data_IF_581050337797
#
_entry.id   IF_581050337797
#
_cell.length_a   1.000
_cell.length_b   1.000
_cell.length_c   1.000
_cell.angle_alpha   90.00
_cell.angle_beta   90.00
_cell.angle_gamma   90.00
#
_symmetry.space_group_name_H-M   'P 1'
#
loop_
_entity.id
_entity.type
_entity.pdbx_description
1 polymer ?
#
# COMPACT_ATOMS: atom_id res chain seq x y z
N UNK A 1 13.50 29.92 6.34
CA UNK A 1 12.23 29.58 7.19
C UNK A 1 12.39 28.19 8.22
N UNK A 2 12.23 29.33 9.13
CA UNK A 2 12.60 28.09 10.35
C UNK A 2 11.30 28.66 11.25
N UNK A 3 9.57 27.42 10.72
CA UNK A 3 8.86 27.34 11.46
C UNK A 3 8.61 25.48 11.76
N UNK A 4 8.12 25.44 12.73
CA UNK A 4 7.48 24.00 13.06
C UNK A 4 6.53 23.04 11.97
N UNK A 5 7.19 22.41 11.13
CA UNK A 5 6.80 21.65 10.51
C UNK A 5 5.73 20.23 10.29
N UNK A 6 5.15 20.25 10.46
CA UNK A 6 4.17 18.28 10.95
C UNK A 6 3.83 17.65 9.60
N UNK A 7 4.58 16.35 10.29
CA UNK A 7 4.30 15.51 9.44
C UNK A 7 3.32 14.13 10.00
N UNK A 8 2.45 14.04 8.54
CA UNK A 8 1.42 13.09 9.56
C UNK A 8 1.12 11.87 8.53
N UNK A 9 1.72 11.01 8.82
CA UNK A 9 1.34 9.58 8.48
C UNK A 9 -0.01 8.76 8.89
N UNK A 10 -0.29 8.34 7.53
CA UNK A 10 -1.95 7.48 8.26
C UNK A 10 -1.47 6.14 6.63
N UNK A 11 -1.58 4.98 7.91
CA UNK A 11 -1.48 3.28 6.73
C UNK A 11 -3.09 3.29 6.38
N UNK A 12 -3.23 2.86 5.42
CA UNK A 12 -4.26 2.33 4.98
C UNK A 12 -5.22 1.16 6.06
N UNK A 13 -6.43 1.08 6.22
CA UNK A 13 -7.05 0.11 6.99
C UNK A 13 -7.13 -1.29 6.41
N UNK A 14 -7.89 -2.02 7.17
CA UNK A 14 -8.22 -3.37 6.34
C UNK A 14 -8.13 -3.35 4.58
N UNK A 15 -7.82 -4.35 4.19
CA UNK A 15 -8.12 -4.40 2.91
C UNK A 15 -8.94 -5.83 2.63
N UNK A 16 -9.41 -5.90 1.38
CA UNK A 16 -10.15 -7.17 1.43
C UNK A 16 -9.24 -8.84 1.46
N UNK A 17 -7.94 -8.57 0.96
CA UNK A 17 -6.76 -9.51 0.66
C UNK A 17 -6.34 -9.40 2.27
N UNK A 18 -6.29 -8.26 3.21
CA UNK A 18 -5.85 -8.54 4.27
C UNK A 18 -6.67 -9.53 5.62
N UNK A 19 -8.29 -9.26 5.27
CA UNK A 19 -9.02 -9.36 6.02
C UNK A 19 -9.14 -11.06 5.76
N UNK A 20 -8.44 -11.84 4.47
CA UNK A 20 -9.10 -13.28 4.47
C UNK A 20 -7.25 -13.84 4.52
N UNK A 21 -6.52 -12.53 5.29
CA UNK A 21 -5.07 -13.33 5.35
C UNK A 21 -4.37 -14.19 4.45
N UNK A 22 -4.59 -13.10 3.41
CA UNK A 22 -3.23 -13.23 2.07
C UNK A 22 -2.29 -12.42 1.78
N UNK A 23 -1.20 -12.99 1.50
CA UNK A 23 -0.09 -11.73 1.08
C UNK A 23 -0.61 -11.18 -0.12
N UNK A 24 -0.61 -9.71 -0.04
CA UNK A 24 -0.89 -8.64 -1.11
C UNK A 24 0.24 -7.83 -1.64
N UNK A 25 0.92 -7.26 -1.18
CA UNK A 25 2.24 -6.63 -1.25
C UNK A 25 1.61 -5.54 -2.79
N UNK A 26 1.74 -5.82 -3.99
CA UNK A 26 1.31 -4.75 -5.19
C UNK A 26 0.36 -4.97 -5.48
N UNK A 27 -0.30 -5.93 -5.24
CA UNK A 27 -1.50 -6.20 -5.78
C UNK A 27 -2.64 -4.86 -5.52
N UNK A 28 -3.20 -4.41 -6.10
CA UNK A 28 -4.17 -3.61 -6.13
C UNK A 28 -5.65 -4.01 -5.25
N UNK A 29 -5.60 -4.46 -4.44
CA UNK A 29 -6.72 -4.13 -3.20
C UNK A 29 -7.12 -3.51 -2.97
N UNK A 30 -8.60 -3.33 -2.87
CA UNK A 30 -9.51 -2.74 -2.18
C UNK A 30 -9.74 -2.34 -0.46
N UNK A 31 -9.84 -1.42 -0.05
CA UNK A 31 -10.23 -1.49 1.43
C UNK A 31 -11.64 -2.15 1.55
N UNK A 32 -11.64 -3.27 2.24
CA UNK A 32 -13.11 -3.60 3.36
C UNK A 32 -13.92 -2.61 3.54
N UNK A 33 -14.70 -2.93 3.88
CA UNK A 33 -16.04 -2.32 4.51
C UNK A 33 -15.43 -1.65 6.54
N UNK A 34 -14.60 -2.35 7.03
CA UNK A 34 -13.55 -2.55 8.02
C UNK A 34 -12.58 -0.96 8.12
N UNK A 35 -12.08 -1.50 6.93
CA UNK A 35 -11.04 -0.29 6.52
C UNK A 35 -11.22 0.83 6.17
N UNK A 36 -12.56 0.94 5.16
CA UNK A 36 -13.18 1.74 5.26
C UNK A 36 -13.84 2.65 6.44
N UNK A 37 -14.04 2.13 7.80
CA UNK A 37 -14.50 2.75 8.69
C UNK A 37 -13.09 2.96 9.68
N UNK A 38 -12.35 2.36 9.57
CA UNK A 38 -11.02 3.01 10.26
C UNK A 38 -9.98 4.16 9.45
N UNK A 39 -10.29 4.33 7.90
CA UNK A 39 -10.25 5.79 7.69
C UNK A 39 -10.98 6.72 7.89
N UNK A 40 -12.32 6.67 7.78
CA UNK A 40 -13.21 7.46 8.62
C UNK A 40 -12.84 7.63 9.98
N UNK A 41 -13.11 7.06 11.05
CA UNK A 41 -12.34 7.39 12.57
C UNK A 41 -10.97 8.08 12.43
N UNK A 42 -10.16 7.86 10.97
CA UNK A 42 -8.70 8.31 11.33
C UNK A 42 -9.85 9.85 11.04
N UNK A 43 -10.40 10.35 10.11
CA UNK A 43 -10.65 11.57 9.43
C UNK A 43 -11.40 12.42 10.66
N UNK A 44 -11.88 11.93 11.61
CA UNK A 44 -12.86 12.19 12.62
C UNK A 44 -11.93 12.81 13.27
N UNK A 45 -10.49 12.05 13.92
CA UNK A 45 -9.70 12.14 14.64
C UNK A 45 -8.57 13.69 14.49
N UNK A 46 -8.80 13.77 12.74
CA UNK A 46 -7.75 14.77 12.38
C UNK A 46 -8.82 16.02 12.44
N UNK A 47 -10.22 16.14 11.82
CA UNK A 47 -11.26 17.12 12.23
C UNK A 47 -11.14 17.28 13.47
N UNK A 48 -11.74 16.26 14.31
CA UNK A 48 -11.73 17.07 16.02
C UNK A 48 -10.06 17.34 16.50
N UNK A 49 -8.91 17.43 16.03
CA UNK A 49 -7.78 18.30 16.40
C UNK A 49 -7.31 19.67 15.54
N UNK A 50 -8.41 19.63 14.45
CA UNK A 50 -8.49 20.93 13.88
C UNK A 50 -6.81 20.61 12.92
N UNK A 51 -6.48 19.49 12.25
CA UNK A 51 -5.36 19.88 11.47
C UNK A 51 -6.08 20.07 10.24
N UNK A 52 -5.17 20.76 9.29
CA UNK A 52 -5.21 21.43 8.06
C UNK A 52 -3.74 20.62 7.37
N UNK A 53 -3.52 20.21 5.94
CA UNK A 53 -2.46 19.88 5.00
C UNK A 53 -2.44 20.94 3.93
N UNK A 54 -1.55 21.26 3.83
CA UNK A 54 -0.93 21.84 1.98
C UNK A 54 -0.90 21.24 1.17
N UNK A 55 -0.30 19.76 1.73
CA UNK A 55 0.06 18.60 0.34
C UNK A 55 -0.27 17.16 1.03
N UNK A 56 -0.41 16.39 0.36
CA UNK A 56 -0.60 14.74 0.70
C UNK A 56 0.05 14.16 -0.58
N UNK A 57 0.71 13.12 0.28
CA UNK A 57 1.40 11.67 -1.33
C UNK A 57 0.55 10.39 -0.55
N UNK A 58 0.70 9.67 -1.71
CA UNK A 58 -0.01 8.77 -1.64
C UNK A 58 0.66 7.39 -2.44
N UNK A 59 0.87 6.06 -1.91
CA UNK A 59 1.00 5.16 -3.15
C UNK A 59 0.16 5.13 -4.52
N UNK A 60 0.80 4.48 -5.56
CA UNK A 60 -0.07 4.33 -6.20
C UNK A 60 -1.50 2.66 -6.07
N UNK A 61 -1.67 2.56 -5.32
CA UNK A 61 -2.48 1.03 -4.79
C UNK A 61 -3.58 1.91 -4.12
N UNK A 62 -4.91 1.32 -4.53
CA UNK A 62 -6.29 1.88 -4.61
C UNK A 62 -6.80 1.89 -3.21
N UNK A 63 -6.46 1.14 -2.08
CA UNK A 63 -6.49 1.04 -0.81
C UNK A 63 -6.00 2.08 -0.28
N UNK A 64 -5.04 2.72 -0.58
CA UNK A 64 -4.15 4.00 -0.09
C UNK A 64 -4.51 5.36 -1.00
N UNK A 65 -5.48 5.42 -1.82
CA UNK A 65 -6.24 6.29 -2.53
C UNK A 65 -7.80 6.38 -1.59
N UNK A 66 -7.58 4.96 -1.79
CA UNK A 66 -9.53 4.98 -0.83
C UNK A 66 -9.46 5.80 0.76
N UNK A 67 -8.46 5.32 1.23
CA UNK A 67 -8.32 5.90 2.60
C UNK A 67 -8.23 7.33 2.58
N UNK A 68 -6.97 7.71 1.95
CA UNK A 68 -6.64 9.42 1.21
C UNK A 68 -7.94 10.42 1.12
N UNK A 69 -8.63 9.68 0.15
CA UNK A 69 -10.38 10.40 -0.23
C UNK A 69 -10.63 10.27 0.85
N UNK A 70 -11.19 9.20 1.31
CA UNK A 70 -12.29 9.85 2.35
C UNK A 70 -11.76 10.46 4.03
N UNK A 71 -10.28 10.45 4.02
CA UNK A 71 -9.81 11.54 4.85
C UNK A 71 -9.95 12.92 4.52
N UNK A 72 -9.32 13.33 3.08
CA UNK A 72 -9.57 14.78 2.47
C UNK A 72 -10.95 14.95 2.25
N UNK A 73 -11.89 14.43 2.33
CA UNK A 73 -13.42 14.88 2.07
C UNK A 73 -13.81 15.08 3.40
N UNK A 74 -13.52 14.71 4.59
CA UNK A 74 -13.91 14.22 5.79
C UNK A 74 -13.40 15.35 6.81
N UNK A 75 -12.28 16.20 6.30
CA UNK A 75 -11.60 17.60 6.82
C UNK A 75 -11.80 18.02 5.90
N UNK A 76 -12.32 18.33 5.02
CA UNK A 76 -12.88 19.26 4.06
C UNK A 76 -11.79 19.93 3.65
N UNK A 77 -11.46 18.96 2.84
CA UNK A 77 -9.93 19.25 2.37
C UNK A 77 -9.97 18.17 0.80
N UNK A 78 -11.32 18.51 0.08
CA UNK A 78 -11.11 17.21 -1.18
C UNK A 78 -10.25 17.65 -2.63
N UNK A 79 -9.67 19.22 -2.49
CA UNK A 79 -8.88 19.31 -3.33
C UNK A 79 -7.56 19.65 -3.27
N UNK A 80 -7.32 18.58 -1.66
CA UNK A 80 -5.84 18.79 -1.40
C UNK A 80 -4.96 18.51 -2.52
N UNK A 81 -3.57 19.16 -2.99
CA UNK A 81 -2.72 18.55 -4.17
C UNK A 81 -2.27 17.26 -3.21
N UNK A 82 -2.78 16.34 -4.48
CA UNK A 82 -1.56 14.92 -4.25
C UNK A 82 -0.79 14.46 -4.88
N UNK A 83 0.27 14.21 -4.72
CA UNK A 83 1.64 13.50 -5.52
C UNK A 83 1.65 11.87 -5.15
N UNK A 84 1.56 11.22 -6.21
CA UNK A 84 1.96 9.85 -6.10
C UNK A 84 2.82 9.02 -6.56
N UNK A 85 3.30 7.89 -5.40
CA UNK A 85 4.74 7.82 -6.08
C UNK A 85 4.37 5.76 -6.13
N UNK A 86 5.12 5.43 -6.82
CA UNK A 86 5.46 3.77 -6.68
C UNK A 86 6.18 3.45 -5.38
N UNK A 87 7.18 4.62 -4.90
CA UNK A 87 7.84 3.86 -3.76
C UNK A 87 7.50 4.42 -2.62
N UNK A 88 6.01 4.40 -2.43
CA UNK A 88 5.22 4.35 -1.34
C UNK A 88 4.13 3.44 -1.26
N UNK A 89 4.91 2.36 -2.07
CA UNK A 89 3.65 1.31 -2.05
C UNK A 89 4.18 0.37 -1.34
N UNK A 90 3.32 -0.90 -0.61
CA UNK A 90 3.70 -1.75 0.17
C UNK A 90 5.03 -2.51 -0.17
N UNK A 91 5.75 -3.31 0.30
CA UNK A 91 6.31 -4.41 0.61
C UNK A 91 5.98 -4.99 -0.45
N UNK A 92 6.91 -5.66 -1.89
CA UNK A 92 6.70 -6.60 -2.48
C UNK A 92 6.80 -8.00 -2.28
N UNK A 93 5.83 -8.76 -2.37
CA UNK A 93 5.95 -10.20 -1.77
C UNK A 93 6.26 -11.34 -2.93
N UNK A 94 6.80 -10.83 -3.82
CA UNK A 94 7.04 -11.73 -4.96
C UNK A 94 6.09 -12.86 -4.76
N UNK A 95 6.66 -14.39 -5.14
CA UNK A 95 5.76 -15.35 -5.40
C UNK A 95 4.60 -15.66 -4.14
N UNK A 96 4.93 -15.04 -3.06
CA UNK A 96 3.91 -15.41 -2.34
C UNK A 96 3.02 -14.60 -2.24
N UNK A 97 2.64 -13.69 -2.95
CA UNK A 97 0.97 -12.75 -3.79
C UNK A 97 0.27 -13.45 -3.62
N UNK A 98 -1.08 -13.78 -3.08
CA UNK A 98 -2.13 -14.29 -3.31
C UNK A 98 -2.29 -15.41 -2.41
N UNK A 99 -1.18 -16.08 -1.95
CA UNK A 99 -1.11 -16.98 -1.25
C UNK A 99 -1.67 -17.07 0.14
N UNK A 100 -2.51 -17.89 1.26
CA UNK A 100 -2.81 -17.75 2.36
C UNK A 100 -1.71 -17.42 3.49
N UNK A 101 -0.93 -17.12 4.81
CA UNK A 101 -0.44 -16.78 5.08
C UNK A 101 -0.35 -18.13 6.05
N UNK A 102 -1.23 -18.69 6.51
CA UNK A 102 -1.56 -19.65 7.47
C UNK A 102 -0.92 -20.99 6.49
N UNK A 103 -1.33 -21.11 5.74
CA UNK A 103 -1.33 -22.52 4.30
C UNK A 103 -0.07 -22.40 4.27
N UNK A 104 0.57 -21.52 4.17
CA UNK A 104 1.98 -20.87 4.21
C UNK A 104 2.89 -21.21 4.88
N UNK A 105 2.40 -21.38 6.73
CA UNK A 105 3.13 -21.42 7.67
C UNK A 105 3.13 -22.87 7.76
N UNK A 106 1.94 -23.46 7.68
CA UNK A 106 1.86 -24.93 7.65
C UNK A 106 2.66 -25.71 6.76
N UNK A 107 3.05 -24.82 5.23
CA UNK A 107 4.07 -26.10 4.27
C UNK A 107 5.35 -25.68 4.68
N UNK A 108 5.61 -24.31 5.13
CA UNK A 108 6.98 -23.75 5.19
C UNK A 108 7.53 -23.36 6.14
N UNK A 109 6.80 -23.65 7.58
CA UNK A 109 7.12 -23.21 8.84
C UNK A 109 6.92 -21.75 9.02
N UNK A 110 6.02 -21.16 10.16
CA UNK A 110 5.61 -19.91 10.67
C UNK A 110 7.18 -19.06 10.66
N UNK A 111 8.53 -19.87 11.37
CA UNK A 111 10.05 -18.76 11.21
C UNK A 111 9.88 -18.75 10.11
N UNK A 112 10.12 -19.22 8.65
CA UNK A 112 9.97 -18.91 7.07
C UNK A 112 9.47 -17.70 6.98
N UNK A 113 8.03 -18.46 6.97
CA UNK A 113 6.97 -17.04 6.89
C UNK A 113 7.67 -15.83 7.12
N UNK A 114 7.48 -15.73 8.83
CA UNK A 114 8.33 -14.58 9.29
C UNK A 114 9.28 -14.41 8.96
N UNK A 115 10.48 -14.65 8.50
CA UNK A 115 11.36 -14.24 7.74
C UNK A 115 11.36 -13.51 6.59
N UNK A 116 10.43 -14.14 6.01
CA UNK A 116 10.14 -13.36 4.66
C UNK A 116 9.62 -12.21 4.63
N UNK A 117 8.88 -11.81 5.90
CA UNK A 117 8.17 -10.65 6.49
C UNK A 117 8.41 -9.91 6.85
N UNK A 118 9.77 -9.93 7.77
CA UNK A 118 10.10 -8.95 8.57
C UNK A 118 11.70 -9.24 8.13
N UNK A 119 12.11 -9.60 7.83
CA UNK A 119 14.16 -9.76 8.18
C UNK A 119 13.76 -8.56 6.90
N UNK A 120 14.96 -7.95 6.88
CA UNK A 120 15.52 -6.73 6.14
C UNK A 120 16.36 -6.87 5.11
N UNK A 121 16.95 -8.41 5.59
CA UNK A 121 18.38 -8.42 4.53
C UNK A 121 17.31 -9.77 3.63
N UNK A 122 16.48 -11.02 4.06
CA UNK A 122 15.96 -11.86 3.22
C UNK A 122 14.42 -11.41 2.50
N UNK A 123 14.82 -11.58 1.51
CA UNK A 123 13.97 -11.14 0.22
C UNK A 123 12.80 -12.77 0.24
N UNK A 124 11.34 -12.39 -0.01
CA UNK A 124 10.35 -13.43 -0.43
C UNK A 124 11.03 -13.94 -1.66
N UNK A 125 10.73 -15.05 -1.91
CA UNK A 125 10.68 -15.87 -3.58
C UNK A 125 10.23 -15.22 -4.69
N UNK A 126 11.39 -14.90 -5.67
CA UNK A 126 11.07 -14.44 -7.13
C UNK A 126 9.66 -14.76 -8.02
N UNK A 127 8.98 -13.54 -8.35
CA UNK A 127 7.56 -14.14 -8.75
C UNK A 127 7.61 -14.24 -10.52
N UNK A 128 7.31 -15.33 -11.10
CA UNK A 128 7.98 -15.78 -12.11
C UNK A 128 6.56 -14.73 -13.11
N UNK A 129 7.05 -14.70 -14.69
CA UNK A 129 5.97 -14.22 -15.19
C UNK A 129 4.47 -15.30 -15.72
N UNK A 130 4.78 -16.51 -15.54
CA UNK A 130 3.23 -17.54 -15.60
C UNK A 130 2.90 -17.06 -13.85
N UNK A 131 3.21 -16.07 -12.98
CA UNK A 131 2.23 -16.45 -11.75
C UNK A 131 1.13 -15.44 -12.31
N UNK A 132 -0.16 -16.01 -11.58
CA UNK A 132 -1.27 -15.56 -11.65
C UNK A 132 -1.77 -14.00 -11.57
N UNK A 133 -0.89 -13.08 -10.56
CA UNK A 133 -1.27 -12.03 -10.61
C UNK A 133 0.20 -11.18 -10.99
N UNK A 134 1.04 -11.68 -11.85
CA UNK A 134 2.11 -10.87 -12.57
C UNK A 134 2.13 -9.64 -13.87
N UNK A 135 0.82 -10.19 -14.55
CA UNK A 135 0.50 -9.45 -15.25
C UNK A 135 -0.50 -8.46 -15.06
N UNK A 136 -1.18 -8.40 -13.37
CA UNK A 136 -2.11 -7.47 -12.80
C UNK A 136 -1.14 -6.68 -11.93
N UNK A 137 0.03 -6.68 -11.81
CA UNK A 137 1.01 -6.04 -10.94
C UNK A 137 1.79 -5.22 -11.80
N UNK A 138 2.02 -6.04 -12.93
CA UNK A 138 3.35 -5.40 -13.65
C UNK A 138 2.68 -4.37 -15.03
N UNK A 139 1.43 -4.81 -15.07
CA UNK A 139 0.87 -3.79 -16.37
C UNK A 139 -0.66 -3.03 -15.63
N UNK A 140 -0.32 -2.93 -14.98
CA UNK A 140 -1.19 -2.07 -13.96
C UNK A 140 -1.35 -0.60 -14.29
N UNK A 141 -2.76 0.02 -14.82
CA UNK A 141 -2.70 1.14 -15.27
C UNK A 141 -1.70 1.93 -15.32
N UNK A 142 -1.82 2.34 -13.82
CA UNK A 142 -1.41 2.99 -12.84
C UNK A 142 -0.08 2.62 -12.89
N UNK A 143 0.52 1.87 -12.68
CA UNK A 143 2.15 1.40 -12.53
C UNK A 143 2.92 1.69 -14.07
N UNK A 144 2.02 1.22 -14.97
CA UNK A 144 2.35 1.70 -16.07
C UNK A 144 2.44 3.44 -16.56
N UNK A 145 1.46 3.66 -16.33
CA UNK A 145 0.81 5.26 -16.66
C UNK A 145 2.46 6.13 -15.78
N UNK A 146 3.03 5.63 -14.63
CA UNK A 146 3.48 6.18 -13.71
C UNK A 146 5.41 6.06 -14.62
N UNK A 147 5.64 4.79 -15.00
CA UNK A 147 6.47 4.44 -15.77
C UNK A 147 7.25 5.34 -16.76
N UNK A 148 6.30 5.50 -17.70
CA UNK A 148 6.26 6.43 -18.79
C UNK A 148 6.09 8.35 -18.52
N UNK A 149 5.40 8.60 -17.39
CA UNK A 149 5.90 10.18 -17.05
C UNK A 149 6.94 10.79 -16.56
N UNK A 150 7.75 9.38 -15.67
CA UNK A 150 8.73 9.64 -14.49
C UNK A 150 10.28 9.10 -15.45
N UNK A 151 11.41 9.63 -15.26
CA UNK A 151 13.14 9.02 -15.91
C UNK A 151 13.12 8.25 -14.78
N UNK A 152 12.35 7.40 -13.90
CA UNK A 152 12.44 6.75 -13.07
C UNK A 152 12.22 4.93 -13.38
N UNK A 153 12.86 3.96 -13.51
CA UNK A 153 12.55 2.95 -13.75
C UNK A 153 11.70 2.06 -12.19
N UNK A 154 10.47 1.66 -12.34
CA UNK A 154 9.84 0.78 -12.04
C UNK A 154 10.71 -0.47 -11.41
N UNK A 155 10.79 -0.40 -10.44
CA UNK A 155 11.91 -1.96 -9.49
C UNK A 155 11.32 -2.94 -9.40
N UNK A 156 11.56 -3.59 -10.93
CA UNK A 156 11.29 -5.43 -11.41
C UNK A 156 11.92 -6.09 -10.53
N UNK A 157 11.36 -6.42 -9.26
CA UNK A 157 11.77 -7.37 -8.16
C UNK A 157 13.23 -6.66 -7.26
N UNK A 158 13.93 -5.69 -7.58
CA UNK A 158 15.04 -4.37 -7.00
C UNK A 158 14.52 -3.82 -6.16
N UNK A 159 13.94 -4.28 -4.86
CA UNK A 159 13.06 -3.59 -3.88
C UNK A 159 13.95 -4.37 -2.24
N UNK A 160 15.29 -3.82 -1.97
CA UNK A 160 15.72 -4.04 -0.82
C UNK A 160 15.49 -2.72 -0.06
#
# INVERSE_FOLDING_TARGET
MTGKRIVVMARHGESEWSKNNVFCGWYDSHLSDRGTNEALECAQLLKQSNYKFDKAYTSLLTRAHQTLKIITEHIDQPNLPVEESWRLNERHYGALTGFNKAELAEQYGENQVQIWRRSFDVLPPEMDKSHAYYMSIWCHPKIVAHSYTTSEKFPFYRIA
#
